data_IF_694855133050
#
_entry.id   IF_694855133050
#
_cell.length_a   1.000
_cell.length_b   1.000
_cell.length_c   1.000
_cell.angle_alpha   90.00
_cell.angle_beta   90.00
_cell.angle_gamma   90.00
#
_symmetry.space_group_name_H-M   'P 1'
#
loop_
_entity.id
_entity.type
_entity.pdbx_description
1 polymer ?
#
# COMPACT_ATOMS: atom_id res chain seq x y z
N UNK A 1 -2.93 24.77 -4.22
CA UNK A 1 -1.94 23.71 -4.23
C UNK A 1 -0.69 23.75 -3.23
N UNK A 2 -0.23 22.50 -2.54
CA UNK A 2 0.30 22.49 -1.80
C UNK A 2 1.64 21.41 -2.57
N UNK A 3 2.86 21.66 -1.98
CA UNK A 3 3.98 20.18 -1.94
C UNK A 3 4.48 20.06 -0.47
N UNK A 4 4.48 18.26 -0.53
CA UNK A 4 4.95 17.71 0.29
C UNK A 4 6.50 17.03 -0.24
N UNK A 5 7.59 16.75 0.32
CA UNK A 5 8.59 15.87 -0.19
C UNK A 5 8.01 15.47 -2.31
N UNK A 6 8.29 16.79 -2.62
CA UNK A 6 7.85 16.45 -4.23
C UNK A 6 6.58 16.07 -4.70
N UNK A 7 5.77 15.45 -3.67
CA UNK A 7 4.35 15.29 -4.36
C UNK A 7 3.44 16.55 -4.04
N UNK A 8 2.76 16.63 -5.12
CA UNK A 8 1.94 17.85 -5.53
C UNK A 8 0.44 17.52 -5.11
N UNK A 9 0.16 18.20 -4.06
CA UNK A 9 -1.41 17.98 -3.54
C UNK A 9 -2.37 19.43 -4.20
N UNK A 10 -3.58 18.60 -4.89
CA UNK A 10 -4.49 20.13 -5.20
C UNK A 10 -5.70 20.14 -4.78
N UNK A 11 -6.33 20.98 -4.01
CA UNK A 11 -7.75 21.02 -3.44
C UNK A 11 -7.96 22.31 -4.75
N UNK A 12 -9.44 21.88 -4.98
CA UNK A 12 -10.48 23.01 -5.32
C UNK A 12 -11.64 23.93 -3.60
N UNK A 13 -11.36 23.12 -2.64
CA UNK A 13 -11.55 23.96 -2.05
C UNK A 13 -11.33 25.48 -1.09
N UNK A 14 -11.02 26.65 -1.02
CA UNK A 14 -10.68 27.34 -0.91
C UNK A 14 -10.39 27.82 0.47
N UNK A 15 -11.27 26.90 1.44
CA UNK A 15 -11.17 26.98 3.01
C UNK A 15 -9.91 25.79 2.92
N UNK A 16 -9.72 25.04 2.34
CA UNK A 16 -9.01 23.89 3.03
C UNK A 16 -8.00 23.90 4.04
N UNK A 17 -7.76 23.11 4.83
CA UNK A 17 -6.75 23.50 6.04
C UNK A 17 -4.75 23.23 5.09
N UNK A 18 -3.69 23.70 5.37
CA UNK A 18 -2.78 23.35 5.29
C UNK A 18 -2.56 22.61 4.83
N UNK A 19 -1.62 22.12 4.01
CA UNK A 19 -1.39 20.71 3.39
C UNK A 19 -0.41 19.52 4.70
N UNK A 20 0.37 20.18 5.56
CA UNK A 20 1.02 19.20 6.34
C UNK A 20 -0.09 18.52 7.61
N UNK A 21 -0.63 19.67 7.80
CA UNK A 21 -2.00 19.57 9.16
C UNK A 21 -3.32 18.36 8.55
N UNK A 22 -3.13 18.81 6.81
CA UNK A 22 -4.29 17.93 6.30
C UNK A 22 -3.64 16.53 6.17
N UNK A 23 -2.16 15.94 5.78
CA UNK A 23 -1.61 15.27 5.86
C UNK A 23 -1.45 14.34 7.52
N UNK A 24 -1.10 15.14 8.01
CA UNK A 24 -1.05 14.55 9.55
C UNK A 24 -0.21 13.37 9.45
N UNK A 25 -0.49 12.51 10.64
CA UNK A 25 0.40 10.93 10.74
C UNK A 25 0.96 10.15 9.25
N UNK A 26 0.71 11.18 7.93
CA UNK A 26 0.84 10.60 7.03
C UNK A 26 2.29 10.77 6.61
N UNK A 27 2.49 11.75 6.60
CA UNK A 27 4.22 12.22 6.57
C UNK A 27 5.13 11.32 6.91
N UNK A 28 5.18 11.01 8.09
CA UNK A 28 5.82 9.75 8.45
C UNK A 28 6.62 8.79 7.62
N UNK A 29 4.76 8.06 7.07
CA UNK A 29 5.21 7.25 6.23
C UNK A 29 5.68 7.65 4.27
N UNK A 30 5.43 8.92 4.23
CA UNK A 30 6.26 9.31 3.45
C UNK A 30 7.50 9.93 2.59
N UNK A 31 8.02 9.86 4.59
CA UNK A 31 9.30 10.37 4.27
C UNK A 31 9.89 9.32 4.42
N UNK A 32 9.83 8.25 4.89
CA UNK A 32 10.02 6.15 4.99
C UNK A 32 10.57 6.21 3.19
N UNK A 33 9.69 6.86 2.55
CA UNK A 33 9.62 6.29 1.33
C UNK A 33 10.81 7.30 0.82
N UNK A 34 10.57 8.43 0.96
CA UNK A 34 11.37 9.44 0.25
C UNK A 34 13.12 9.02 0.71
N UNK A 35 13.26 8.56 2.11
CA UNK A 35 14.28 8.41 2.82
C UNK A 35 15.19 7.10 2.22
N UNK A 36 13.96 6.73 1.71
CA UNK A 36 15.24 5.47 0.66
C UNK A 36 16.27 6.19 -0.41
N UNK A 37 15.94 7.29 -0.86
CA UNK A 37 17.06 7.84 -1.99
C UNK A 37 18.49 8.72 -0.72
N UNK A 38 19.12 8.86 -0.99
CA UNK A 38 20.60 9.22 0.01
C UNK A 38 20.04 10.62 -0.64
N UNK A 39 19.77 11.50 -1.46
CA UNK A 39 19.56 12.96 -1.38
C UNK A 39 18.26 13.14 -1.31
N UNK A 40 16.88 12.34 -0.90
CA UNK A 40 15.93 13.03 -0.63
C UNK A 40 14.84 13.06 -1.95
N UNK A 41 15.66 12.45 -3.28
CA UNK A 41 14.82 12.80 -4.16
C UNK A 41 14.29 11.54 -4.95
N UNK A 42 12.73 11.57 -4.95
CA UNK A 42 12.19 10.58 -5.91
C UNK A 42 12.22 11.07 -7.70
N UNK A 43 12.20 9.64 -8.37
CA UNK A 43 11.38 10.00 -9.35
C UNK A 43 10.00 9.06 -9.83
N UNK A 44 9.63 9.84 -10.55
CA UNK A 44 8.61 8.40 -11.40
C UNK A 44 9.49 8.05 -12.68
N UNK A 45 9.27 6.45 -12.57
CA UNK A 45 10.12 6.13 -13.74
C UNK A 45 8.84 5.93 -14.65
N UNK A 46 9.62 6.14 -15.97
CA UNK A 46 8.75 6.57 -17.02
C UNK A 46 8.20 4.90 -17.56
N UNK A 47 6.48 5.22 -17.64
CA UNK A 47 5.70 4.08 -18.03
C UNK A 47 4.66 4.47 -17.10
N UNK A 48 2.99 4.16 -17.76
CA UNK A 48 2.23 4.17 -16.43
C UNK A 48 1.22 2.75 -16.64
N UNK A 49 0.82 2.07 -15.93
CA UNK A 49 -0.22 0.82 -15.85
C UNK A 49 -1.69 1.50 -15.67
N UNK A 50 -2.37 1.86 -16.74
CA UNK A 50 -3.72 2.05 -16.69
C UNK A 50 -4.33 1.25 -17.29
N UNK A 51 -5.69 0.29 -16.70
CA UNK A 51 -6.75 -0.61 -16.55
C UNK A 51 -7.76 -0.04 -15.43
N UNK A 52 -8.89 -0.86 -16.30
CA UNK A 52 -10.15 -0.14 -15.58
C UNK A 52 -10.64 -1.47 -14.86
N UNK A 53 -11.41 -1.62 -13.88
CA UNK A 53 -11.99 -2.04 -13.11
C UNK A 53 -13.71 -2.16 -12.62
N UNK A 54 -14.52 -3.05 -12.60
CA UNK A 54 -15.63 -3.00 -13.02
C UNK A 54 -16.50 -3.03 -11.48
N UNK A 55 -15.82 -2.28 -10.25
CA UNK A 55 -16.09 -2.49 -9.26
C UNK A 55 -16.22 -0.62 -8.66
N UNK A 56 -16.75 -0.38 -7.38
CA UNK A 56 -16.95 0.98 -6.53
C UNK A 56 -15.08 1.06 -6.25
N UNK A 57 -14.72 2.42 -6.59
CA UNK A 57 -13.76 2.72 -6.02
C UNK A 57 -12.98 2.43 -5.07
N UNK A 58 -14.48 2.61 -3.79
CA UNK A 58 -13.92 2.63 -2.43
C UNK A 58 -13.74 0.92 -2.05
N UNK A 59 -13.83 0.31 -2.85
CA UNK A 59 -13.48 -1.38 -2.91
C UNK A 59 -12.20 -1.52 -2.90
N UNK A 60 -11.16 -1.01 -4.24
CA UNK A 60 -10.35 -0.95 -4.04
C UNK A 60 -9.14 -0.17 -3.00
N UNK A 61 -9.64 0.98 -2.30
CA UNK A 61 -9.22 1.54 -1.52
C UNK A 61 -8.97 0.46 0.00
N UNK A 62 -9.88 -0.44 -0.13
CA UNK A 62 -10.47 -1.15 0.67
C UNK A 62 -9.36 -2.42 0.88
N UNK A 63 -9.34 -2.70 -0.51
CA UNK A 63 -7.85 -4.03 -0.93
C UNK A 63 -6.34 -3.32 -0.66
N UNK A 64 -6.64 -2.01 -0.57
CA UNK A 64 -5.05 -1.61 -0.79
C UNK A 64 -4.21 -1.79 0.52
N UNK A 65 -5.19 -1.70 1.59
CA UNK A 65 -4.51 -1.98 3.16
C UNK A 65 -5.47 -3.25 3.68
N UNK A 66 -5.95 -3.74 3.08
CA UNK A 66 -6.69 -5.11 3.95
C UNK A 66 -5.48 -6.15 3.76
N UNK A 67 -4.29 -6.58 4.59
CA UNK A 67 -3.50 -7.36 4.87
C UNK A 67 -4.10 -9.04 4.87
N UNK A 68 -5.17 -9.40 5.80
CA UNK A 68 -5.77 -10.40 5.50
C UNK A 68 -5.97 -11.53 3.72
N UNK A 69 -6.32 -10.72 2.92
CA UNK A 69 -6.87 -11.57 1.89
C UNK A 69 -5.83 -11.67 1.14
N UNK A 70 -4.42 -11.31 1.22
CA UNK A 70 -3.11 -11.80 0.90
C UNK A 70 -2.81 -13.46 0.84
N UNK A 71 -3.40 -14.00 2.14
CA UNK A 71 -3.19 -15.77 2.05
C UNK A 71 -4.22 -16.35 1.03
N UNK A 72 -5.83 -16.06 1.28
CA UNK A 72 -6.26 -16.46 0.23
C UNK A 72 -6.49 -15.85 -1.20
N UNK A 73 -6.37 -14.74 -1.37
CA UNK A 73 -6.48 -14.37 -3.01
C UNK A 73 -5.27 -14.69 -3.89
N UNK A 74 -3.81 -13.81 -3.28
CA UNK A 74 -2.71 -14.27 -3.81
C UNK A 74 -2.03 -15.26 -3.82
N UNK A 75 -2.50 -16.87 -3.45
CA UNK A 75 -2.13 -17.96 -3.70
C UNK A 75 -1.31 -18.67 -4.83
N UNK A 76 -0.96 -18.12 -6.06
CA UNK A 76 -0.59 -17.96 -7.02
C UNK A 76 0.94 -17.93 -6.90
N UNK A 77 0.97 -16.10 -6.39
CA UNK A 77 2.05 -15.62 -6.30
C UNK A 77 2.83 -15.94 -4.91
N UNK A 78 2.06 -16.37 -4.06
CA UNK A 78 2.77 -17.30 -2.77
C UNK A 78 3.47 -18.39 -3.16
N UNK A 79 2.83 -19.37 -4.48
CA UNK A 79 3.56 -19.99 -5.10
C UNK A 79 4.49 -20.18 -5.64
N UNK A 80 4.67 -19.11 -6.39
CA UNK A 80 5.57 -18.53 -7.24
C UNK A 80 6.83 -18.20 -6.22
N UNK A 81 6.66 -17.04 -5.22
CA UNK A 81 7.53 -16.94 -4.19
C UNK A 81 8.60 -18.15 -3.35
N UNK A 82 7.36 -18.96 -3.29
CA UNK A 82 7.93 -20.81 -2.51
C UNK A 82 8.89 -21.46 -3.70
N UNK A 83 8.63 -21.38 -4.76
CA UNK A 83 9.05 -21.73 -5.63
C UNK A 83 10.91 -20.98 -6.01
N UNK A 84 10.36 -20.20 -6.15
CA UNK A 84 12.05 -18.89 -5.72
C UNK A 84 12.64 -19.34 -4.65
N UNK A 85 12.10 -20.24 -3.64
CA UNK A 85 13.23 -19.91 -2.41
C UNK A 85 13.11 -19.46 -1.41
N UNK A 86 11.80 -18.01 -1.55
CA UNK A 86 11.52 -17.61 -0.30
C UNK A 86 10.70 -18.52 0.75
N UNK A 87 11.29 -18.53 1.91
CA UNK A 87 10.65 -19.33 2.87
C UNK A 87 8.79 -18.54 3.69
N UNK A 88 8.10 -18.89 3.36
CA UNK A 88 6.50 -18.48 3.77
C UNK A 88 6.69 -19.15 5.32
N UNK A 89 6.87 -19.00 6.18
CA UNK A 89 6.42 -19.43 7.40
C UNK A 89 4.98 -19.61 7.50
N UNK A 90 4.49 -20.33 8.39
CA UNK A 90 2.85 -20.65 8.55
C UNK A 90 2.36 -19.33 9.74
N UNK A 91 1.04 -19.14 9.61
CA UNK A 91 0.68 -17.96 10.43
C UNK A 91 0.82 -18.85 12.17
N UNK A 92 1.11 -17.96 12.92
CA UNK A 92 0.95 -18.55 14.13
C UNK A 92 -0.56 -18.97 14.70
N UNK A 93 -0.51 -19.47 15.93
CA UNK A 93 -2.15 -19.73 16.70
C UNK A 93 -2.52 -18.34 16.66
N UNK A 94 -3.79 -18.36 16.35
CA UNK A 94 -4.83 -17.34 16.37
C UNK A 94 -4.47 -15.79 15.10
N UNK A 95 -3.80 -16.19 14.41
CA UNK A 95 -2.72 -14.89 13.74
C UNK A 95 -3.54 -15.69 12.25
N UNK A 96 -3.60 -14.46 11.09
CA UNK A 96 -4.26 -14.64 9.98
C UNK A 96 -3.25 -14.67 8.61
N UNK A 97 -2.14 -14.02 9.39
CA UNK A 97 -0.65 -14.26 8.65
C UNK A 97 0.09 -14.06 9.15
N UNK A 98 1.52 -14.70 8.50
CA UNK A 98 3.04 -14.98 8.92
C UNK A 98 3.74 -14.21 9.43
N UNK A 99 2.98 -12.58 9.39
CA UNK A 99 3.95 -11.14 9.46
C UNK A 99 3.30 -10.57 10.69
N UNK A 100 3.86 -10.04 11.16
CA UNK A 100 3.60 -8.93 12.43
C UNK A 100 3.69 -7.97 12.02
N UNK A 101 3.01 -7.31 12.31
CA UNK A 101 2.38 -5.57 11.83
C UNK A 101 1.32 -5.34 12.52
N UNK A 102 0.95 -3.81 12.19
CA UNK A 102 0.15 -2.54 12.93
C UNK A 102 -0.93 -2.14 11.65
N UNK A 103 -1.84 -2.07 11.72
CA UNK A 103 -3.10 -0.72 11.38
C UNK A 103 -3.46 0.04 12.37
N UNK A 104 -2.86 1.49 11.47
CA UNK A 104 -3.02 2.28 11.93
C UNK A 104 -3.86 3.36 11.30
N UNK A 105 -4.63 4.06 12.28
CA UNK A 105 -5.57 5.56 11.49
C UNK A 105 -5.00 6.67 11.80
N UNK A 106 -4.37 7.38 10.92
CA UNK A 106 -3.31 8.34 10.80
C UNK A 106 -3.86 10.03 10.65
N UNK A 107 -5.34 9.96 10.94
CA UNK A 107 -5.91 11.88 11.26
C UNK A 107 -7.06 11.66 9.60
N UNK A 108 -7.60 12.33 9.12
CA UNK A 108 -8.06 12.97 8.06
C UNK A 108 -8.65 11.84 7.34
N UNK A 109 -8.80 10.92 7.55
CA UNK A 109 -9.52 9.27 7.17
C UNK A 109 -7.99 8.61 6.35
N UNK A 110 -6.71 9.27 6.55
CA UNK A 110 -5.24 8.81 6.27
C UNK A 110 -5.51 7.28 7.17
N UNK A 111 -4.80 6.17 6.50
CA UNK A 111 -4.15 5.39 7.48
C UNK A 111 -3.19 4.46 6.30
N UNK A 112 -2.57 3.32 7.48
CA UNK A 112 -1.29 2.50 7.07
C UNK A 112 -2.02 1.64 7.41
N UNK A 113 -1.11 0.11 6.66
CA UNK A 113 -0.55 -1.11 7.14
C UNK A 113 0.51 -0.84 7.50
N UNK A 114 1.82 -0.92 8.18
CA UNK A 114 3.06 -1.30 8.76
C UNK A 114 3.31 -2.54 9.36
N UNK A 115 4.27 -2.97 8.63
CA UNK A 115 4.44 -4.91 8.63
C UNK A 115 5.80 -5.32 8.41
N UNK A 116 6.49 -5.96 8.84
CA UNK A 116 7.19 -6.98 9.04
C UNK A 116 6.89 -8.14 7.97
N UNK A 117 7.52 -8.49 7.11
CA UNK A 117 7.30 -9.58 6.89
C UNK A 117 8.21 -10.48 5.25
N UNK A 118 7.88 -11.43 4.92
CA UNK A 118 8.78 -12.40 4.20
C UNK A 118 9.00 -12.21 2.56
N UNK A 119 8.15 -10.51 2.17
CA UNK A 119 8.42 -9.95 0.95
C UNK A 119 9.95 -9.19 1.20
N UNK A 120 10.56 -9.56 0.04
CA UNK A 120 11.88 -8.86 0.34
C UNK A 120 11.75 -6.94 -0.47
N UNK A 121 12.69 -6.27 -0.17
CA UNK A 121 12.69 -5.16 -0.59
C UNK A 121 13.69 -4.80 -1.84
N UNK A 122 13.49 -4.61 -3.08
CA UNK A 122 14.43 -5.06 -4.03
C UNK A 122 15.45 -4.14 -4.18
N UNK A 123 15.55 -3.10 -3.12
CA UNK A 123 16.91 -2.14 -2.64
C UNK A 123 17.43 -2.41 -1.46
N UNK A 124 17.05 -2.96 -0.85
CA UNK A 124 16.89 -2.79 0.63
C UNK A 124 16.84 -4.08 1.36
N UNK A 125 16.30 -5.25 1.08
CA UNK A 125 15.92 -6.46 2.02
C UNK A 125 15.96 -7.42 0.66
N UNK A 126 16.86 -8.59 0.73
CA UNK A 126 17.17 -9.19 -0.02
C UNK A 126 16.31 -10.88 0.26
N UNK A 127 16.28 -11.34 -0.97
CA UNK A 127 15.22 -12.33 -0.70
C UNK A 127 15.88 -13.07 -1.90
N UNK A 128 15.39 -14.66 -1.87
CA UNK A 128 16.54 -15.65 -2.96
C UNK A 128 15.90 -15.26 -4.46
N UNK A 129 14.46 -14.50 -4.58
CA UNK A 129 13.42 -14.16 -5.29
C UNK A 129 14.32 -13.48 -6.72
N UNK A 130 15.66 -12.49 -5.66
CA UNK A 130 16.07 -11.60 -6.54
C UNK A 130 17.40 -12.07 -7.02
N UNK A 131 17.52 -13.18 -7.31
CA UNK A 131 18.93 -14.00 -7.01
C UNK A 131 20.10 -13.66 -6.54
N UNK A 132 21.26 -14.39 -6.51
CA UNK A 132 22.13 -14.25 -5.75
C UNK A 132 23.19 -13.09 -6.32
N UNK A 133 23.21 -12.81 -7.39
CA UNK A 133 23.97 -11.46 -7.92
C UNK A 133 23.44 -10.16 -7.58
N UNK A 134 22.11 -9.98 -7.25
CA UNK A 134 21.40 -8.95 -6.89
C UNK A 134 21.89 -8.41 -5.21
N UNK A 135 22.58 -9.67 -4.51
CA UNK A 135 22.73 -9.49 -2.73
C UNK A 135 23.47 -8.59 -3.02
N UNK A 136 24.87 -8.58 -3.19
CA UNK A 136 25.95 -7.97 -2.80
C UNK A 136 25.62 -5.96 -3.30
N UNK A 137 24.93 -5.60 -4.05
CA UNK A 137 23.90 -4.41 -4.60
C UNK A 137 22.79 -4.03 -3.29
N UNK A 138 22.27 -5.00 -3.14
CA UNK A 138 20.99 -4.68 -2.10
C UNK A 138 21.59 -4.73 -0.66
N UNK A 139 22.77 -5.14 -0.16
CA UNK A 139 23.22 -5.21 0.95
C UNK A 139 23.94 -3.92 0.96
N UNK A 140 25.19 -3.80 0.05
CA UNK A 140 25.63 -1.90 0.28
C UNK A 140 24.34 -1.29 0.22
N UNK A 141 23.44 -0.98 -0.09
CA UNK A 141 22.17 -0.23 -0.33
C UNK A 141 21.56 -0.25 1.44
N UNK A 142 21.92 -1.38 1.93
CA UNK A 142 21.31 -1.70 3.27
C UNK A 142 22.40 -1.01 4.11
N UNK A 143 24.06 -1.14 3.77
CA UNK A 143 24.56 -0.30 4.80
C UNK A 143 24.65 1.19 4.56
N UNK A 144 24.64 1.52 3.47
CA UNK A 144 23.99 2.80 3.52
C UNK A 144 23.24 3.48 3.91
N UNK A 145 21.91 3.02 4.11
CA UNK A 145 20.85 3.44 4.74
C UNK A 145 21.37 3.51 6.22
N UNK A 146 21.71 2.16 6.63
CA UNK A 146 22.30 2.59 8.39
C UNK A 146 23.53 3.61 8.67
N UNK A 147 24.21 3.76 7.64
CA UNK A 147 25.48 5.10 7.78
C UNK A 147 24.49 6.32 8.33
N UNK A 148 23.39 6.61 7.19
CA UNK A 148 22.97 7.59 6.94
C UNK A 148 21.84 8.04 8.05
N UNK A 149 20.60 7.23 8.06
CA UNK A 149 19.80 7.40 9.28
C UNK A 149 19.92 6.70 10.35
N UNK A 150 20.92 5.80 10.95
CA UNK A 150 20.85 4.71 12.11
C UNK A 150 20.46 3.76 12.21
N UNK A 151 20.70 2.76 12.45
CA UNK A 151 20.04 0.92 12.49
C UNK A 151 19.01 1.29 12.89
N UNK A 152 17.95 1.71 13.73
CA UNK A 152 16.47 2.10 14.14
C UNK A 152 15.70 2.80 12.78
N UNK A 153 15.82 3.86 12.12
CA UNK A 153 15.23 4.32 11.11
C UNK A 153 16.18 3.75 10.10
N UNK A 154 17.03 3.01 9.44
CA UNK A 154 17.28 2.11 8.93
C UNK A 154 16.63 0.88 8.49
N UNK A 155 16.04 -0.05 9.66
CA UNK A 155 15.47 -1.01 9.83
C UNK A 155 13.49 -0.48 9.31
N UNK A 156 13.34 0.38 10.02
CA UNK A 156 12.10 1.14 9.23
C UNK A 156 12.17 1.47 7.63
N UNK A 157 13.11 1.57 6.88
CA UNK A 157 13.39 2.04 5.69
C UNK A 157 13.02 0.78 4.89
N UNK A 158 14.16 0.08 5.54
CA UNK A 158 14.16 -1.37 5.26
C UNK A 158 13.48 -2.57 4.85
N UNK A 159 13.36 -2.88 6.07
CA UNK A 159 12.53 -3.99 6.69
C UNK A 159 10.95 -4.50 7.14
N UNK A 160 10.53 -3.25 6.68
CA UNK A 160 8.86 -2.94 6.84
C UNK A 160 8.65 -2.80 5.60
N UNK A 161 7.79 -3.17 5.66
CA UNK A 161 6.08 -3.21 4.28
C UNK A 161 5.04 -2.37 4.85
N UNK A 162 4.90 -1.07 3.78
CA UNK A 162 3.70 -0.09 4.13
C UNK A 162 2.72 -0.32 2.88
N UNK A 163 1.57 -0.12 3.49
CA UNK A 163 0.56 0.26 1.93
C UNK A 163 0.02 1.53 3.07
N UNK A 164 -0.15 2.86 2.05
CA UNK A 164 -0.40 3.86 3.28
C UNK A 164 -1.55 4.35 2.01
N UNK A 165 -2.73 4.85 2.53
CA UNK A 165 -3.96 5.36 1.87
C UNK A 165 -3.51 6.75 2.06
N UNK A 166 -3.50 7.87 1.77
CA UNK A 166 -4.09 9.22 1.08
C UNK A 166 -5.36 9.65 1.03
N UNK A 167 -6.18 9.52 2.01
CA UNK A 167 -7.56 10.05 1.65
C UNK A 167 -7.80 10.92 0.38
N UNK A 168 -8.95 10.74 -0.46
CA UNK A 168 -9.54 9.82 -0.74
C UNK A 168 -9.19 8.57 -1.34
N UNK A 169 -8.40 9.05 -2.09
CA UNK A 169 -7.79 7.61 -3.39
C UNK A 169 -6.69 7.74 -3.89
N UNK A 170 -5.38 8.41 -3.00
CA UNK A 170 -4.13 8.04 -3.84
C UNK A 170 -3.21 6.75 -2.56
N UNK A 171 -3.12 6.12 -3.33
CA UNK A 171 -2.30 4.94 -2.23
C UNK A 171 -1.05 4.45 -2.86
N UNK A 172 -0.05 4.99 -1.57
CA UNK A 172 1.43 4.89 -2.11
C UNK A 172 1.61 3.25 -1.25
N UNK A 173 2.00 2.16 -2.13
CA UNK A 173 2.37 0.57 -1.92
C UNK A 173 3.88 0.66 -1.40
N UNK A 174 4.49 0.28 -0.54
CA UNK A 174 6.07 0.37 -0.27
C UNK A 174 6.55 -1.20 0.05
N UNK A 175 6.23 -1.95 -0.87
CA UNK A 175 6.72 -3.36 0.04
C UNK A 175 7.42 -3.96 -1.23
N UNK A 176 7.15 -4.37 -2.49
CA UNK A 176 7.91 -5.34 -3.30
C UNK A 176 8.20 -4.47 -4.09
N UNK A 177 7.66 -3.20 -4.39
CA UNK A 177 8.05 -2.31 -5.18
C UNK A 177 7.70 -0.51 -4.45
N UNK A 178 7.88 0.14 -4.94
CA UNK A 178 7.24 1.48 -4.61
C UNK A 178 6.51 1.66 -5.69
N UNK A 179 5.28 1.94 -5.60
CA UNK A 179 3.93 2.13 -6.53
C UNK A 179 3.24 3.10 -6.04
N UNK A 180 2.78 4.71 -6.90
CA UNK A 180 1.81 5.06 -6.64
C UNK A 180 0.53 4.98 -7.59
N UNK A 181 -0.58 4.63 -6.94
CA UNK A 181 -2.25 4.44 -7.56
C UNK A 181 -3.03 5.48 -7.59
N UNK A 182 -3.77 5.80 -8.15
CA UNK A 182 -5.06 6.32 -8.18
C UNK A 182 -6.09 6.10 -8.59
N UNK A 183 -7.32 6.57 -8.16
CA UNK A 183 -8.54 5.97 -8.61
C UNK A 183 -9.73 6.54 -9.02
N UNK A 184 -10.01 5.97 -10.06
CA UNK A 184 -11.09 7.63 -10.56
C UNK A 184 -11.72 7.03 -10.80
N UNK A 185 -13.37 7.24 -10.19
CA UNK A 185 -14.50 6.70 -10.61
C UNK A 185 -15.38 7.05 -11.48
N UNK A 186 -15.84 6.46 -12.79
CA UNK A 186 -16.41 6.61 -13.83
C UNK A 186 -17.46 6.38 -13.59
N UNK A 187 -18.07 5.50 -12.22
CA UNK A 187 -19.86 5.67 -12.28
C UNK A 187 -19.25 4.58 -10.87
N UNK A 188 -20.50 4.54 -10.65
CA UNK A 188 -20.61 3.53 -8.94
C UNK A 188 -20.00 2.19 -8.93
N UNK A 189 -20.02 1.66 -10.06
CA UNK A 189 -19.64 0.40 -9.95
C UNK A 189 -18.47 0.42 -10.95
N UNK A 190 -17.65 1.06 -11.54
CA UNK A 190 -16.99 1.55 -12.52
C UNK A 190 -15.63 2.15 -12.07
N UNK A 191 -14.22 2.33 -12.06
CA UNK A 191 -12.84 3.04 -11.66
C UNK A 191 -11.97 2.25 -13.09
N UNK A 192 -11.56 3.79 -13.58
CA UNK A 192 -10.10 3.40 -14.10
C UNK A 192 -9.07 4.07 -12.95
N UNK A 193 -7.83 3.03 -12.96
CA UNK A 193 -6.88 2.95 -11.90
C UNK A 193 -5.80 3.40 -13.30
N UNK A 194 -4.77 4.22 -12.16
CA UNK A 194 -3.30 4.46 -13.19
C UNK A 194 -2.57 4.49 -11.87
N UNK A 195 -1.18 3.65 -12.28
CA UNK A 195 -0.31 3.30 -11.53
C UNK A 195 1.02 3.69 -11.80
N UNK A 196 2.31 3.94 -11.10
CA UNK A 196 3.62 4.60 -11.67
C UNK A 196 4.49 3.54 -10.62
N UNK A 197 5.49 3.51 -10.96
CA UNK A 197 6.68 3.01 -10.12
C UNK A 197 7.43 4.23 -9.80
N UNK A 198 8.25 4.48 -8.44
CA UNK A 198 8.68 5.00 -8.38
C UNK A 198 9.70 4.45 -7.56
N UNK A 199 11.08 5.15 -7.72
CA UNK A 199 12.32 4.82 -7.35
C UNK A 199 13.22 6.17 -6.88
N UNK A 200 14.66 6.20 -6.31
CA UNK A 200 15.81 7.18 -5.74
C UNK A 200 16.23 7.60 -7.32
N UNK A 201 16.26 8.82 -7.79
CA UNK A 201 16.71 9.27 -8.92
C UNK A 201 18.39 8.77 -9.13
N UNK A 202 19.24 8.29 -7.90
CA UNK A 202 20.63 7.70 -7.67
C UNK A 202 20.40 6.35 -7.37
N UNK A 203 19.59 5.82 -8.02
CA UNK A 203 19.37 4.51 -8.74
C UNK A 203 20.24 3.73 -9.38
N UNK A 204 21.16 2.71 -9.10
CA UNK A 204 22.03 2.31 -10.52
C UNK A 204 20.66 1.51 -10.90
N UNK A 205 21.67 1.41 -12.32
CA UNK A 205 20.66 0.45 -13.34
C UNK A 205 20.52 -0.86 -13.30
N UNK A 206 20.89 -2.04 -12.21
CA UNK A 206 21.34 -2.85 -11.86
C UNK A 206 19.96 -2.92 -10.52
N UNK A 207 19.92 -2.36 -9.52
CA UNK A 207 19.16 -2.09 -8.68
C UNK A 207 17.44 -1.34 -9.38
N UNK A 208 17.40 -0.48 -10.31
CA UNK A 208 15.94 0.13 -11.02
C UNK A 208 16.24 -1.16 -11.88
N UNK A 209 16.76 -2.23 -12.25
CA UNK A 209 16.33 -3.36 -13.18
C UNK A 209 15.40 -4.04 -12.29
N UNK A 210 15.98 -4.68 -10.95
CA UNK A 210 15.37 -5.22 -9.68
C UNK A 210 13.76 -4.98 -9.59
N UNK A 211 13.93 -3.36 -8.94
CA UNK A 211 12.57 -2.70 -8.63
C UNK A 211 11.65 -2.66 -10.14
N UNK A 212 11.93 -2.50 -11.13
CA UNK A 212 11.26 -2.62 -12.00
C UNK A 212 10.46 -4.23 -12.59
N UNK A 213 11.25 -5.37 -12.45
CA UNK A 213 11.13 -6.42 -12.44
C UNK A 213 10.23 -6.80 -11.67
N UNK A 214 10.13 -6.20 -10.46
CA UNK A 214 9.11 -6.71 -8.89
C UNK A 214 7.97 -5.97 -8.78
N UNK A 215 7.96 -4.79 -10.08
CA UNK A 215 6.75 -3.84 -9.89
C UNK A 215 5.91 -4.62 -11.04
N UNK A 216 6.57 -5.22 -12.13
CA UNK A 216 5.65 -5.95 -13.62
C UNK A 216 5.93 -7.29 -12.86
N UNK A 217 5.90 -7.66 -11.67
CA UNK A 217 5.89 -9.40 -11.39
C UNK A 217 4.92 -9.25 -10.44
N UNK A 218 4.60 -8.00 -10.09
CA UNK A 218 3.51 -8.19 -8.47
C UNK A 218 2.01 -7.20 -9.07
N UNK A 219 2.92 -5.92 -9.25
CA UNK A 219 1.13 -5.08 -9.78
C UNK A 219 1.07 -4.98 -11.04
N UNK A 220 -0.18 -4.24 -11.35
CA UNK A 220 -0.17 -4.02 -12.71
C UNK A 220 -1.25 -4.91 -13.45
N UNK A 221 -2.28 -5.17 -14.94
CA UNK A 221 -2.82 -6.15 -14.98
C UNK A 221 -2.03 -7.24 -15.87
N UNK A 222 -0.66 -7.14 -15.63
CA UNK A 222 -0.12 -8.21 -16.21
C UNK A 222 0.79 -9.10 -15.14
N UNK A 223 0.42 -8.40 -13.68
CA UNK A 223 1.33 -9.08 -12.50
C UNK A 223 0.24 -10.27 -11.76
N UNK A 224 0.82 -10.83 -10.79
CA UNK A 224 0.59 -11.66 -10.16
C UNK A 224 -0.43 -11.37 -8.71
N UNK A 225 -0.66 -10.03 -8.72
CA UNK A 225 -1.80 -9.27 -7.56
C UNK A 225 -3.06 -9.12 -8.29
N UNK A 226 -2.53 -8.05 -9.21
CA UNK A 226 -3.92 -7.21 -9.58
C UNK A 226 -4.59 -7.91 -10.16
N UNK A 227 -4.31 -8.70 -10.98
CA UNK A 227 -5.95 -9.42 -11.52
C UNK A 227 -6.88 -10.22 -11.03
N UNK A 228 -5.92 -11.09 -9.53
CA UNK A 228 -7.07 -11.32 -8.43
C UNK A 228 -7.77 -10.70 -7.78
N UNK A 229 -6.89 -9.67 -7.39
CA UNK A 229 -7.73 -8.29 -6.96
C UNK A 229 -9.06 -7.90 -7.42
N UNK A 230 -8.71 -7.72 -9.44
CA UNK A 230 -9.66 -7.17 -9.90
C UNK A 230 -11.08 -8.25 -10.28
N UNK A 231 -10.86 -9.70 -10.62
CA UNK A 231 -11.58 -10.39 -9.79
C UNK A 231 -12.51 -10.61 -8.67
N UNK A 232 -11.90 -10.64 -8.09
CA UNK A 232 -12.45 -10.18 -6.65
C UNK A 232 -13.44 -9.27 -6.31
N UNK A 233 -12.55 -7.81 -6.62
CA UNK A 233 -13.84 -6.82 -6.47
C UNK A 233 -14.64 -7.02 -7.16
N UNK A 234 -14.87 -7.27 -8.56
CA UNK A 234 -15.69 -7.11 -9.44
C UNK A 234 -16.68 -8.34 -9.07
N UNK A 235 -16.49 -9.04 -8.38
CA UNK A 235 -17.65 -10.63 -7.55
C UNK A 235 -17.66 -10.01 -6.42
N UNK A 236 -17.14 -8.90 -5.55
CA UNK A 236 -18.03 -8.12 -4.20
C UNK A 236 -18.83 -7.10 -4.52
N UNK A 237 -18.43 -6.61 -5.93
CA UNK A 237 -19.20 -5.23 -6.78
C UNK A 237 -21.13 -6.40 -7.17
N UNK A 238 -21.03 -7.19 -7.81
CA UNK A 238 -21.48 -8.33 -7.64
C UNK A 238 -22.37 -8.18 -6.56
N UNK A 239 -21.73 -8.74 -5.72
CA UNK A 239 -22.49 -9.42 -4.50
C UNK A 239 -22.80 -8.09 -3.96
N UNK A 240 -22.64 -6.82 -3.61
CA UNK A 240 -23.22 -5.98 -3.18
C UNK A 240 -24.79 -5.35 -3.80
N UNK A 241 -25.31 -5.97 -4.82
CA UNK A 241 -26.43 -5.79 -5.45
C UNK A 241 -27.75 -6.46 -4.90
N UNK A 242 -27.39 -7.13 -3.35
CA UNK A 242 -28.02 -7.90 -2.56
C UNK A 242 -28.26 -6.93 -1.59
N UNK A 243 -28.18 -5.76 -1.82
CA UNK A 243 -27.77 -4.73 -0.48
C UNK A 243 -28.98 -4.30 0.57
N UNK A 244 -30.27 -4.60 -0.31
CA UNK A 244 -31.61 -4.54 0.37
C UNK A 244 -31.90 -5.93 1.30
N UNK A 245 -31.05 -7.44 1.04
CA UNK A 245 -31.39 -8.13 2.02
C UNK A 245 -30.41 -8.02 3.25
N UNK A 246 -28.77 -7.70 2.63
CA UNK A 246 -27.75 -7.56 3.81
C UNK A 246 -27.16 -6.06 3.34
N UNK A 247 -27.77 -5.36 4.06
CA UNK A 247 -27.56 -3.89 3.92
C UNK A 247 -26.11 -3.51 4.80
N UNK A 248 -25.56 -4.00 5.33
CA UNK A 248 -24.50 -3.97 6.47
C UNK A 248 -22.97 -4.81 5.53
N UNK A 249 -21.61 -3.86 5.58
CA UNK A 249 -20.69 -4.71 5.92
C UNK A 249 -19.93 -4.76 7.27
N UNK A 250 -19.20 -6.07 7.91
CA UNK A 250 -18.77 -5.75 9.01
C UNK A 250 -17.68 -5.10 9.14
N UNK A 251 -17.17 -3.95 9.43
CA UNK A 251 -16.00 -3.60 10.15
C UNK A 251 -15.51 -4.03 11.79
N UNK A 252 -15.70 -4.90 12.65
CA UNK A 252 -15.83 -4.74 13.87
C UNK A 252 -14.59 -5.39 14.47
N UNK A 253 -13.71 -6.27 13.55
CA UNK A 253 -12.57 -6.74 14.07
C UNK A 253 -11.50 -5.53 14.85
N UNK A 254 -10.91 -6.34 15.59
CA UNK A 254 -10.13 -5.34 16.55
C UNK A 254 -10.89 -4.22 17.36
N UNK A 255 -12.46 -3.83 17.38
CA UNK A 255 -12.91 -3.04 17.99
C UNK A 255 -13.19 -3.39 19.59
N UNK A 256 -12.77 -4.62 20.14
CA UNK A 256 -12.96 -4.78 21.77
C UNK A 256 -11.46 -4.77 22.25
N UNK A 257 -10.19 -4.70 20.86
CA UNK A 257 -8.93 -4.53 21.83
C UNK A 257 -8.71 -3.14 22.20
N UNK A 258 -7.98 -3.21 23.49
CA UNK A 258 -7.40 -1.64 24.63
C UNK A 258 -5.89 -2.00 23.55
N UNK A 259 -5.65 -2.71 23.24
CA UNK A 259 -3.61 -2.91 22.62
C UNK A 259 -3.83 -2.70 21.43
N UNK A 260 -2.86 -2.18 20.95
CA UNK A 260 -2.36 -2.14 19.40
C UNK A 260 -2.64 -2.40 18.41
N UNK A 261 -3.10 -2.18 17.70
CA UNK A 261 -4.01 -3.02 16.21
C UNK A 261 -3.54 -3.76 15.65
N UNK A 262 -3.95 -5.02 14.97
CA UNK A 262 -2.93 -5.63 14.23
C UNK A 262 -3.13 -5.32 12.84
N UNK A 263 -2.20 -5.72 11.85
CA UNK A 263 -2.71 -5.57 10.28
C UNK A 263 -3.81 -6.30 10.13
N UNK A 264 -4.31 -7.02 10.41
CA UNK A 264 -5.23 -7.99 10.49
C UNK A 264 -6.50 -7.62 11.28
N UNK A 265 -6.94 -6.56 11.51
CA UNK A 265 -7.90 -5.88 12.59
C UNK A 265 -8.16 -4.79 11.49
N UNK A 266 -8.97 -3.95 12.01
CA UNK A 266 -10.38 -3.45 10.48
C UNK A 266 -9.87 -1.64 11.36
N UNK A 267 -8.62 -1.00 12.25
CA UNK A 267 -9.14 0.60 12.52
C UNK A 267 -8.53 1.05 11.43
N UNK A 268 -7.98 0.58 10.80
CA UNK A 268 -7.32 1.74 9.29
C UNK A 268 -8.77 1.81 8.49
N UNK A 269 -9.12 0.52 7.96
CA UNK A 269 -10.47 0.51 7.22
C UNK A 269 -11.46 1.41 7.81
N UNK A 270 -12.32 1.27 9.04
CA UNK A 270 -12.58 2.34 10.00
C UNK A 270 -12.49 3.72 9.45
N UNK A 271 -11.02 3.93 10.31
CA UNK A 271 -10.87 4.95 9.56
C UNK A 271 -10.91 5.84 8.23
N UNK A 272 -10.97 5.38 7.46
CA UNK A 272 -11.04 6.20 6.27
C UNK A 272 -12.88 5.64 5.92
N UNK A 273 -13.88 5.44 6.14
CA UNK A 273 -15.20 5.08 6.40
C UNK A 273 -15.56 5.92 7.00
N UNK A 274 -15.10 6.32 8.54
CA UNK A 274 -15.48 7.23 9.71
C UNK A 274 -15.33 8.93 8.75
N UNK A 275 -14.15 9.09 8.04
CA UNK A 275 -13.78 10.12 7.11
C UNK A 275 -14.82 10.64 6.45
N UNK A 276 -15.16 9.39 5.21
CA UNK A 276 -16.41 9.51 3.98
C UNK A 276 -17.56 9.73 4.71
N UNK A 277 -18.22 9.29 6.10
CA UNK A 277 -19.44 9.41 6.93
C UNK A 277 -19.30 10.91 7.10
N UNK A 278 -18.68 11.31 7.72
CA UNK A 278 -18.39 12.49 8.19
C UNK A 278 -18.45 13.83 6.79
N UNK A 279 -17.96 13.21 5.94
CA UNK A 279 -18.23 14.34 4.83
C UNK A 279 -19.31 14.22 4.12
N UNK A 280 -20.06 13.57 4.06
CA UNK A 280 -21.37 12.53 3.34
C UNK A 280 -22.88 12.70 3.95
N UNK A 281 -22.62 12.61 5.38
CA UNK A 281 -23.81 12.84 6.26
C UNK A 281 -24.23 14.02 6.21
N UNK A 282 -23.92 15.49 6.00
CA UNK A 282 -24.75 17.12 5.94
C UNK A 282 -25.21 16.71 4.60
N UNK A 283 -25.16 15.91 4.03
CA UNK A 283 -25.95 16.02 2.43
C UNK A 283 -27.02 14.45 2.24
N UNK A 284 -27.12 14.23 3.15
CA UNK A 284 -28.48 13.04 3.24
C UNK A 284 -29.31 13.94 4.52
N UNK A 285 -29.19 14.69 5.07
CA UNK A 285 -30.26 15.28 6.40
C UNK A 285 -31.20 16.57 5.86
N UNK A 286 -31.03 16.93 4.39
CA UNK A 286 -31.81 18.06 3.93
C UNK A 286 -32.30 16.85 3.19
#
# INVERSE_FOLDING_TARGET
>A
MGVYKDFVFVSFNPQAQPLEDYLAGAKEYIDLIVEQSPSGRMEVIRGTQEYDIRANWKLLVENSFDDYHLMTTHSTWLNYMKRSGVEIKKPERGHLMPAHGVGKALGNGHAVIDNINFRGRPVAKWIPLYGEEAKPEIERIRAELVDRLGEARATRVADTNRNLVVFPNLVLNDGSSITIRTFHPLAADHMQVRAWALGPVEETSKARAIRLDSFLTFYGPGGFATPDDVEALESVQKGLATYREVPWSVMSRGMSKVEEQLNTDELHLRAFWLRWHELMAPTFEE
#
